data_IF_997852220819
#
_entry.id   IF_997852220819
#
_cell.length_a   1.000
_cell.length_b   1.000
_cell.length_c   1.000
_cell.angle_alpha   90.00
_cell.angle_beta   90.00
_cell.angle_gamma   90.00
#
_symmetry.space_group_name_H-M   'P 1'
#
loop_
_entity.id
_entity.type
_entity.pdbx_description
1 polymer ?
#
# COMPACT_ATOMS: atom_id res chain seq x y z
N UNK A 1 38.40 -35.23 23.20
CA UNK A 1 37.06 -35.64 22.03
C UNK A 1 36.15 -35.37 22.71
N UNK A 2 36.10 -34.02 22.22
CA UNK A 2 34.72 -33.55 22.25
C UNK A 2 34.71 -32.80 21.50
N UNK A 3 34.89 -32.18 19.86
CA UNK A 3 34.23 -32.06 18.89
C UNK A 3 32.68 -32.19 19.04
N UNK A 4 31.90 -31.45 18.45
CA UNK A 4 30.50 -31.50 17.46
C UNK A 4 29.59 -31.56 18.77
N UNK A 5 29.10 -30.26 18.92
CA UNK A 5 27.82 -29.63 19.47
C UNK A 5 27.65 -28.67 18.44
N UNK A 6 27.71 -29.24 17.20
CA UNK A 6 27.37 -28.08 16.21
C UNK A 6 26.85 -28.57 15.12
N UNK A 7 25.38 -29.64 15.32
CA UNK A 7 24.65 -30.16 14.06
C UNK A 7 23.28 -30.84 14.42
N UNK A 8 22.31 -30.06 14.64
CA UNK A 8 20.92 -30.34 14.87
C UNK A 8 20.12 -29.07 14.37
N UNK A 9 20.37 -27.98 13.71
CA UNK A 9 19.43 -27.08 13.17
C UNK A 9 18.89 -27.93 11.48
N UNK A 10 18.66 -28.86 11.44
CA UNK A 10 18.04 -29.64 9.89
C UNK A 10 16.33 -29.53 10.23
N UNK A 11 16.01 -28.39 9.53
CA UNK A 11 14.54 -28.70 9.35
C UNK A 11 13.32 -28.97 10.51
N UNK A 12 13.08 -27.72 11.09
CA UNK A 12 12.02 -27.59 12.33
C UNK A 12 10.99 -26.92 11.56
N UNK A 13 9.77 -27.12 11.37
CA UNK A 13 9.30 -26.24 10.29
C UNK A 13 8.36 -25.02 10.74
N UNK A 14 8.15 -23.82 9.54
CA UNK A 14 7.85 -22.59 10.20
C UNK A 14 6.97 -22.98 11.50
N UNK A 15 5.61 -23.63 11.40
CA UNK A 15 4.68 -24.25 12.81
C UNK A 15 5.19 -24.29 13.75
N UNK A 16 6.21 -25.59 14.11
CA UNK A 16 7.13 -25.86 15.17
C UNK A 16 7.63 -25.20 15.98
N UNK A 17 8.45 -24.15 15.09
CA UNK A 17 9.46 -22.53 15.59
C UNK A 17 8.33 -21.18 15.72
N UNK A 18 6.99 -21.23 15.11
CA UNK A 18 6.09 -20.48 15.82
C UNK A 18 5.22 -20.76 17.65
N UNK A 19 5.11 -22.44 17.27
CA UNK A 19 4.65 -22.78 18.56
C UNK A 19 5.58 -23.22 19.53
N UNK A 20 7.25 -22.68 19.65
CA UNK A 20 7.97 -22.31 20.52
C UNK A 20 8.08 -20.99 21.22
N UNK A 21 7.44 -20.29 20.34
CA UNK A 21 7.03 -18.23 21.14
C UNK A 21 6.52 -18.88 22.10
N UNK A 22 6.58 -18.24 23.29
CA UNK A 22 5.71 -18.55 24.29
C UNK A 22 4.04 -17.92 24.13
N UNK A 23 3.02 -18.35 24.60
CA UNK A 23 1.70 -17.66 24.66
C UNK A 23 1.18 -16.66 24.40
N UNK A 24 2.11 -15.93 24.79
CA UNK A 24 1.58 -14.10 25.25
C UNK A 24 2.48 -13.47 24.05
N UNK A 25 3.58 -13.69 23.82
CA UNK A 25 4.62 -13.32 23.26
C UNK A 25 3.72 -13.13 21.38
N UNK A 26 2.76 -14.34 20.94
CA UNK A 26 2.44 -14.75 20.04
C UNK A 26 1.13 -13.88 19.81
N UNK A 27 0.48 -13.48 20.83
CA UNK A 27 -0.52 -12.80 21.31
C UNK A 27 -0.08 -11.02 20.84
N UNK A 28 0.49 -10.54 21.42
CA UNK A 28 1.69 -9.39 21.45
C UNK A 28 2.04 -9.73 19.61
N UNK A 29 2.46 -10.54 19.14
CA UNK A 29 3.18 -10.70 17.62
C UNK A 29 2.17 -10.27 16.87
N UNK A 30 0.96 -11.06 16.79
CA UNK A 30 -0.62 -10.48 16.54
C UNK A 30 -1.52 -9.38 16.37
N UNK A 31 -1.10 -9.09 17.58
CA UNK A 31 -1.40 -7.57 17.68
C UNK A 31 -0.61 -6.69 16.77
N UNK A 32 0.29 -6.52 16.84
CA UNK A 32 1.11 -5.78 16.36
C UNK A 32 1.02 -5.93 14.81
N UNK A 33 1.12 -7.02 14.10
CA UNK A 33 0.51 -7.15 12.71
C UNK A 33 -0.83 -6.46 12.28
N UNK A 34 -1.75 -6.98 13.11
CA UNK A 34 -2.96 -6.52 12.86
C UNK A 34 -2.72 -4.98 13.06
N UNK A 35 -2.45 -4.15 13.99
CA UNK A 35 -2.07 -2.55 13.84
C UNK A 35 -1.64 -2.43 12.19
N UNK A 36 -0.30 -2.65 12.60
CA UNK A 36 0.52 -2.25 10.77
C UNK A 36 -0.82 -2.65 10.13
N UNK A 37 -0.91 -3.70 9.57
CA UNK A 37 -2.13 -3.82 8.72
C UNK A 37 -3.25 -3.33 8.53
N UNK A 38 -3.50 -2.76 9.13
CA UNK A 38 -4.82 -2.07 9.76
C UNK A 38 -3.89 -0.55 8.77
N UNK A 39 -2.90 0.01 9.43
CA UNK A 39 -2.23 1.13 9.60
C UNK A 39 -2.37 1.46 8.13
N UNK A 40 -1.53 0.44 7.63
CA UNK A 40 -1.15 0.12 5.70
C UNK A 40 -2.29 0.64 4.89
N UNK A 41 -3.51 -0.48 5.05
CA UNK A 41 -4.47 0.33 5.01
C UNK A 41 -5.25 1.09 4.65
N UNK A 42 -4.96 2.15 6.03
CA UNK A 42 -5.79 3.55 5.92
C UNK A 42 -4.51 4.57 5.00
N UNK A 43 -3.43 4.58 5.35
CA UNK A 43 -2.03 5.15 4.31
C UNK A 43 -2.65 4.74 2.67
N UNK A 44 -2.74 3.32 2.15
CA UNK A 44 -2.97 3.47 0.89
C UNK A 44 -4.46 3.74 0.22
N UNK A 45 -5.27 3.70 1.45
CA UNK A 45 -6.99 4.33 1.60
C UNK A 45 -6.75 6.11 0.75
N UNK A 46 -6.07 6.70 1.93
CA UNK A 46 -5.47 8.23 1.74
C UNK A 46 -4.66 8.42 -0.12
N UNK A 47 -3.66 7.92 -0.03
CA UNK A 47 -3.20 8.00 -1.15
C UNK A 47 -4.06 7.76 -2.35
N UNK A 48 -4.60 7.03 -2.91
CA UNK A 48 -6.34 6.21 -3.34
C UNK A 48 -6.62 7.54 -3.84
N UNK A 49 -7.33 8.20 -2.62
CA UNK A 49 -8.69 8.79 -1.98
C UNK A 49 -7.69 10.41 -3.12
N UNK A 50 -6.47 10.93 -2.42
CA UNK A 50 -5.94 11.68 -2.97
C UNK A 50 -5.53 11.39 -4.50
N UNK A 51 -4.99 10.49 -5.07
CA UNK A 51 -5.07 10.07 -6.43
C UNK A 51 -6.01 10.06 -7.35
N UNK A 52 -7.30 10.16 -6.74
CA UNK A 52 -8.55 10.00 -8.04
C UNK A 52 -8.91 11.67 -7.92
N UNK A 53 -8.51 12.59 -6.79
CA UNK A 53 -8.84 13.79 -6.19
C UNK A 53 -8.11 14.68 -7.48
N UNK A 54 -7.01 14.26 -7.70
CA UNK A 54 -6.07 15.13 -8.42
C UNK A 54 -6.01 14.80 -10.06
N UNK A 55 -6.99 13.22 -10.31
CA UNK A 55 -7.05 13.02 -11.55
C UNK A 55 -8.56 13.63 -11.88
N UNK A 56 -9.49 14.08 -11.09
CA UNK A 56 -10.62 14.68 -11.36
C UNK A 56 -10.12 16.08 -11.79
N UNK A 57 -9.70 16.58 -10.51
CA UNK A 57 -9.12 18.15 -11.28
C UNK A 57 -7.90 18.09 -12.12
N UNK A 58 -7.44 17.15 -12.81
CA UNK A 58 -6.59 17.15 -14.05
C UNK A 58 -7.82 17.00 -15.36
N UNK A 59 -8.95 16.45 -14.64
CA UNK A 59 -9.69 16.36 -16.06
C UNK A 59 -10.91 17.57 -16.27
N UNK A 60 -10.88 18.04 -15.08
CA UNK A 60 -11.56 19.35 -15.12
C UNK A 60 -10.74 20.50 -15.70
N UNK A 61 -9.63 20.99 -15.67
CA UNK A 61 -8.72 21.53 -16.60
C UNK A 61 -9.13 21.66 -17.65
N UNK A 62 -8.54 19.95 -18.14
CA UNK A 62 -8.35 20.04 -19.65
C UNK A 62 -9.47 20.20 -20.43
N UNK A 63 -11.11 20.02 -19.83
CA UNK A 63 -12.33 20.06 -20.48
C UNK A 63 -12.31 21.61 -20.75
N UNK A 64 -12.13 22.49 -19.50
CA UNK A 64 -12.10 24.06 -19.69
C UNK A 64 -11.13 24.50 -20.41
N UNK A 65 -9.93 24.18 -20.92
CA UNK A 65 -9.10 24.26 -22.14
C UNK A 65 -9.74 24.19 -23.02
N UNK A 66 -10.03 22.51 -23.49
CA UNK A 66 -11.14 22.09 -24.65
C UNK A 66 -11.91 23.03 -25.35
N UNK A 67 -12.58 23.87 -24.25
CA UNK A 67 -13.54 24.80 -24.34
C UNK A 67 -13.58 26.25 -24.77
N UNK A 68 -12.51 26.82 -24.17
CA UNK A 68 -11.74 27.80 -24.82
C UNK A 68 -11.29 27.46 -26.08
N UNK A 69 -10.70 26.75 -26.39
CA UNK A 69 -9.68 26.38 -27.41
C UNK A 69 -11.12 26.45 -28.44
N UNK A 70 -12.24 25.49 -28.08
CA UNK A 70 -13.29 25.56 -29.22
C UNK A 70 -14.19 26.80 -29.45
N UNK A 71 -14.17 27.65 -28.39
CA UNK A 71 -14.87 28.87 -28.32
C UNK A 71 -13.88 29.83 -29.59
N UNK A 72 -12.39 29.85 -29.13
CA UNK A 72 -11.58 30.52 -29.80
C UNK A 72 -11.73 30.26 -31.59
N UNK A 73 -11.84 29.18 -32.02
CA UNK A 73 -11.66 28.60 -33.46
C UNK A 73 -13.17 28.75 -33.91
N UNK A 74 -14.57 28.56 -32.91
CA UNK A 74 -15.42 29.32 -33.52
C UNK A 74 -15.92 30.87 -34.07
N UNK A 75 -14.87 31.29 -33.18
CA UNK A 75 -14.96 32.90 -32.98
C UNK A 75 -13.94 33.36 -34.55
N UNK A 76 -12.67 32.64 -34.53
CA UNK A 76 -11.60 32.87 -35.73
C UNK A 76 -12.74 32.52 -37.20
N UNK A 77 -13.35 31.29 -37.29
CA UNK A 77 -14.35 30.92 -38.17
C UNK A 77 -15.15 32.12 -38.77
N UNK A 78 -15.68 32.92 -38.12
CA UNK A 78 -16.45 34.04 -38.42
C UNK A 78 -15.92 34.98 -38.58
N UNK A 79 -14.71 35.91 -38.62
CA UNK A 79 -13.88 36.21 -39.86
C UNK A 79 -13.69 36.22 -40.92
#
# INVERSE_FOLDING_TARGET
MQHLVALSFRNVSLYQRWMQIPPSQRIVAAAFTGILAYGGMKVTDYFNEQGDIDREAAALLLKEHQQLNQAADKERRKE
#
